data_IF_367277423019
#
_entry.id   IF_367277423019
#
_cell.length_a   1.000
_cell.length_b   1.000
_cell.length_c   1.000
_cell.angle_alpha   90.00
_cell.angle_beta   90.00
_cell.angle_gamma   90.00
#
_symmetry.space_group_name_H-M   'P 1'
#
loop_
_entity.id
_entity.type
_entity.pdbx_description
1 polymer ?
#
# COMPACT_ATOMS: atom_id res chain seq x y z
N UNK A 1 7.94 11.64 10.34
CA UNK A 1 8.84 12.87 10.95
C UNK A 1 9.46 13.40 9.55
N UNK A 2 9.18 14.81 9.12
CA UNK A 2 10.08 15.47 8.20
C UNK A 2 10.47 16.74 8.33
N UNK A 3 11.72 17.37 8.41
CA UNK A 3 12.45 17.98 8.90
C UNK A 3 12.89 19.18 7.37
N UNK A 4 12.78 20.42 7.43
CA UNK A 4 13.34 21.03 6.95
C UNK A 4 14.74 21.82 7.30
N UNK A 5 15.87 21.42 6.54
CA UNK A 5 17.28 21.73 6.91
C UNK A 5 18.19 22.99 6.02
N UNK A 6 18.85 23.38 6.22
CA UNK A 6 20.27 24.13 5.57
C UNK A 6 20.76 22.83 4.37
N UNK A 7 21.14 23.75 3.10
CA UNK A 7 21.63 22.91 2.70
C UNK A 7 23.08 22.32 3.21
N UNK A 8 23.84 22.95 4.00
CA UNK A 8 24.99 21.87 4.44
C UNK A 8 24.49 20.76 5.48
N UNK A 9 23.21 20.97 5.89
CA UNK A 9 22.81 19.71 6.67
C UNK A 9 22.12 18.96 6.14
N UNK A 10 21.61 18.96 4.52
CA UNK A 10 21.14 17.97 3.87
C UNK A 10 21.78 16.92 3.80
N UNK A 11 23.18 17.21 2.47
CA UNK A 11 23.93 16.07 2.13
C UNK A 11 24.10 14.93 3.52
N UNK A 12 24.67 15.16 4.66
CA UNK A 12 25.01 14.68 5.67
C UNK A 12 23.32 14.00 6.42
N UNK A 13 22.75 14.35 5.85
CA UNK A 13 20.76 14.47 6.58
C UNK A 13 21.49 14.28 7.97
N UNK A 14 21.86 15.63 8.08
CA UNK A 14 21.75 15.70 9.74
C UNK A 14 20.24 16.66 10.10
N UNK A 15 19.59 16.60 10.78
CA UNK A 15 18.41 16.56 11.55
C UNK A 15 17.88 17.18 12.62
N UNK A 16 19.66 17.36 13.03
CA UNK A 16 19.33 17.67 14.70
C UNK A 16 19.37 19.10 15.28
N UNK A 17 19.47 19.92 14.06
CA UNK A 17 19.00 21.91 13.90
C UNK A 17 18.53 22.01 13.12
N UNK A 18 16.94 21.85 12.85
CA UNK A 18 16.28 21.80 11.39
C UNK A 18 16.09 23.36 11.76
N UNK A 19 15.37 24.16 10.47
CA UNK A 19 15.03 25.53 9.96
C UNK A 19 13.17 24.86 10.65
N UNK A 20 12.87 23.67 10.39
CA UNK A 20 11.15 23.30 10.52
C UNK A 20 11.19 22.17 10.77
N UNK A 21 9.93 21.59 11.55
CA UNK A 21 9.90 20.29 11.76
C UNK A 21 8.51 19.88 12.11
N UNK A 22 8.23 18.90 11.25
CA UNK A 22 7.01 18.22 11.20
C UNK A 22 6.95 16.92 11.21
N UNK A 23 6.15 16.35 12.91
CA UNK A 23 6.18 14.94 13.25
C UNK A 23 5.19 14.30 13.48
N UNK A 24 3.90 15.16 12.50
CA UNK A 24 2.62 14.37 12.46
C UNK A 24 2.10 14.59 10.47
N UNK A 25 1.31 13.42 10.16
CA UNK A 25 1.15 13.81 8.68
C UNK A 25 -0.52 14.37 8.57
N UNK A 26 -1.52 14.27 7.38
CA UNK A 26 -0.33 14.79 6.28
C UNK A 26 0.29 16.42 6.68
N UNK A 27 1.25 16.38 6.29
CA UNK A 27 1.94 18.08 6.28
C UNK A 27 1.83 18.57 5.11
N UNK A 28 1.36 19.72 4.99
CA UNK A 28 1.17 21.07 3.91
C UNK A 28 2.29 22.22 4.70
N UNK A 29 2.99 22.63 3.77
CA UNK A 29 4.10 23.57 3.56
C UNK A 29 4.14 24.54 2.64
N UNK A 30 3.90 25.78 3.20
CA UNK A 30 3.38 26.66 2.21
C UNK A 30 5.24 27.53 2.02
N UNK A 31 5.07 27.57 0.72
CA UNK A 31 6.83 28.36 0.59
C UNK A 31 6.80 29.70 0.13
N UNK A 32 7.29 30.35 1.09
CA UNK A 32 7.28 32.74 0.70
C UNK A 32 8.01 32.84 0.24
N UNK A 33 9.45 32.12 -0.03
CA UNK A 33 10.37 32.82 -0.18
C UNK A 33 10.94 32.30 -1.48
N UNK A 34 11.84 32.90 -2.19
CA UNK A 34 12.27 32.22 -3.22
C UNK A 34 13.85 31.48 -2.66
N UNK A 35 14.78 31.10 -3.91
CA UNK A 35 15.89 30.19 -2.90
C UNK A 35 15.17 28.66 -2.67
N UNK A 36 16.50 27.84 -2.72
CA UNK A 36 16.42 26.41 -2.31
C UNK A 36 15.71 26.14 -0.87
N UNK A 37 14.88 25.53 -1.18
CA UNK A 37 14.34 24.95 0.72
C UNK A 37 14.43 23.47 0.42
N UNK A 38 15.49 22.58 1.59
CA UNK A 38 16.31 21.33 2.01
C UNK A 38 14.98 20.21 2.51
N UNK A 39 13.75 19.31 2.12
CA UNK A 39 13.62 18.84 3.32
C UNK A 39 14.17 16.98 3.00
N UNK A 40 13.79 16.42 4.69
CA UNK A 40 13.95 15.51 4.61
C UNK A 40 13.69 14.53 5.98
N UNK A 41 13.54 13.28 5.55
CA UNK A 41 13.02 12.30 6.57
C UNK A 41 13.58 12.38 7.49
N UNK A 42 13.60 12.11 9.15
CA UNK A 42 14.88 11.93 9.68
C UNK A 42 14.42 10.37 10.30
N UNK A 43 13.75 9.60 9.79
CA UNK A 43 14.10 8.29 10.26
C UNK A 43 15.02 7.56 9.46
N UNK A 44 15.68 6.60 10.47
CA UNK A 44 16.46 6.20 10.30
C UNK A 44 16.71 4.96 8.62
N UNK A 45 17.72 5.26 7.88
CA UNK A 45 17.20 4.74 6.62
C UNK A 45 16.76 5.50 5.08
N UNK A 46 15.67 6.32 5.92
CA UNK A 46 14.82 6.96 4.88
C UNK A 46 15.03 7.82 3.57
N UNK A 47 16.30 8.57 4.76
CA UNK A 47 16.73 9.44 3.49
C UNK A 47 17.83 8.65 2.52
N UNK A 48 18.42 8.03 2.96
CA UNK A 48 19.64 6.74 1.70
C UNK A 48 18.29 5.85 1.06
N UNK A 49 17.23 6.10 1.09
CA UNK A 49 15.93 5.57 0.32
C UNK A 49 15.93 6.37 -0.22
N UNK A 50 16.08 7.59 -0.23
CA UNK A 50 15.70 8.92 -0.95
C UNK A 50 14.32 9.76 -0.73
N UNK A 51 13.82 9.57 0.73
CA UNK A 51 13.37 10.01 0.78
C UNK A 51 13.54 11.67 1.73
N UNK A 52 14.26 12.54 0.56
CA UNK A 52 14.72 13.50 0.92
C UNK A 52 14.22 14.57 -0.84
N UNK A 53 14.44 16.14 -0.52
CA UNK A 53 13.87 16.48 -1.70
C UNK A 53 14.08 17.71 -1.37
N UNK A 54 14.50 18.12 -2.73
CA UNK A 54 15.01 20.00 -2.52
C UNK A 54 13.86 20.59 -3.86
N UNK A 55 13.38 22.10 -3.48
CA UNK A 55 12.55 23.04 -4.32
C UNK A 55 12.92 23.99 -4.05
N UNK A 56 13.42 24.25 -5.55
CA UNK A 56 13.64 25.93 -5.97
C UNK A 56 12.80 26.83 -6.22
N UNK A 57 12.42 27.72 -5.48
CA UNK A 57 11.74 28.56 -5.57
C UNK A 57 12.11 30.10 -6.39
N UNK A 58 11.50 29.96 -7.20
CA UNK A 58 11.64 31.64 -8.48
C UNK A 58 10.42 32.12 -8.34
N UNK A 59 10.83 33.80 -8.37
CA UNK A 59 10.16 35.11 -8.71
C UNK A 59 9.04 35.22 -9.69
N UNK A 60 9.11 34.47 -10.65
CA UNK A 60 8.28 34.46 -12.10
C UNK A 60 7.14 33.67 -12.11
N UNK A 61 6.28 34.61 -12.09
CA UNK A 61 4.75 34.36 -11.78
C UNK A 61 3.80 32.99 -13.03
N UNK A 62 4.94 32.47 -13.53
CA UNK A 62 4.89 31.32 -14.48
C UNK A 62 5.24 30.47 -14.02
N UNK A 63 4.56 29.77 -12.97
CA UNK A 63 4.72 28.43 -12.46
C UNK A 63 4.15 27.48 -13.05
N UNK A 64 5.26 26.56 -13.84
CA UNK A 64 4.54 25.42 -14.50
C UNK A 64 4.47 24.28 -13.38
N UNK A 65 3.65 23.45 -13.75
CA UNK A 65 3.43 22.75 -12.67
C UNK A 65 4.44 21.37 -12.86
N UNK A 66 4.71 21.16 -11.93
CA UNK A 66 6.04 20.01 -12.00
C UNK A 66 5.39 18.87 -12.27
N UNK A 67 6.07 18.16 -13.30
CA UNK A 67 5.54 16.90 -14.37
C UNK A 67 5.39 16.07 -12.97
N UNK A 68 4.10 15.40 -12.31
CA UNK A 68 3.92 14.27 -12.00
C UNK A 68 5.09 13.26 -11.81
N UNK A 69 6.40 12.75 -11.58
CA UNK A 69 6.64 11.44 -11.89
C UNK A 69 5.72 9.98 -11.27
N UNK A 70 4.87 9.09 -11.75
CA UNK A 70 4.28 8.30 -10.92
C UNK A 70 4.91 7.47 -9.93
N UNK A 71 4.64 6.95 -9.10
CA UNK A 71 5.64 6.25 -8.11
C UNK A 71 5.57 4.55 -9.42
N UNK A 72 6.65 3.91 -9.49
CA UNK A 72 6.67 2.90 -9.62
C UNK A 72 6.23 1.83 -9.35
N UNK A 73 5.28 0.84 -10.29
CA UNK A 73 4.26 0.00 -8.90
C UNK A 73 5.38 -1.00 -8.60
N UNK A 74 4.53 -1.21 -7.51
CA UNK A 74 5.03 -2.03 -6.36
C UNK A 74 5.32 -3.57 -7.10
N UNK A 75 6.40 -4.22 -6.70
CA UNK A 75 6.06 -5.84 -7.51
C UNK A 75 4.73 -6.48 -6.59
N UNK A 76 4.18 -7.17 -7.91
CA UNK A 76 3.00 -7.73 -7.34
C UNK A 76 3.78 -8.92 -6.67
N UNK A 77 3.35 -9.52 -5.83
CA UNK A 77 3.60 -10.42 -5.17
C UNK A 77 2.90 -11.69 -5.49
N UNK A 78 3.73 -12.58 -6.37
CA UNK A 78 3.08 -13.98 -7.01
C UNK A 78 1.82 -14.90 -5.89
N UNK A 79 0.56 -14.70 -5.88
CA UNK A 79 0.09 -15.23 -5.17
C UNK A 79 0.70 -17.16 -4.93
N UNK A 80 0.73 -17.67 -3.73
CA UNK A 80 0.89 -18.92 -3.52
C UNK A 80 0.42 -20.03 -4.66
N UNK A 81 0.20 -20.79 -5.00
CA UNK A 81 -0.62 -21.81 -5.63
C UNK A 81 -1.37 -22.64 -4.54
N UNK A 82 -2.45 -22.44 -4.82
CA UNK A 82 -3.70 -23.26 -3.85
C UNK A 82 -3.38 -24.74 -4.24
N UNK A 83 -3.35 -25.54 -2.63
CA UNK A 83 -3.74 -26.96 -2.98
C UNK A 83 -4.99 -27.36 -3.69
N UNK A 84 -4.59 -28.17 -5.03
CA UNK A 84 -5.48 -28.60 -5.91
C UNK A 84 -6.09 -29.50 -4.67
N UNK A 85 -7.82 -29.67 -4.16
CA UNK A 85 -8.77 -30.46 -3.96
C UNK A 85 -8.71 -31.70 -4.80
N UNK A 86 -8.42 -32.85 -4.72
CA UNK A 86 -9.38 -34.05 -5.58
C UNK A 86 -10.86 -33.79 -5.83
N UNK A 87 -11.09 -34.07 -7.41
CA UNK A 87 -12.41 -33.83 -7.54
C UNK A 87 -13.14 -34.80 -7.32
N UNK A 88 -14.62 -35.28 -6.91
CA UNK A 88 -15.11 -36.80 -6.58
C UNK A 88 -15.25 -37.05 -8.25
N UNK A 89 -14.83 -38.39 -8.62
CA UNK A 89 -15.18 -38.64 -9.48
C UNK A 89 -16.31 -39.54 -9.64
N UNK A 90 -17.03 -39.08 -10.74
CA UNK A 90 -18.62 -39.70 -10.92
C UNK A 90 -18.70 -41.61 -10.58
N UNK A 91 -19.47 -41.87 -9.90
CA UNK A 91 -20.16 -43.31 -10.15
C UNK A 91 -21.43 -43.73 -10.32
N UNK A 92 -21.77 -44.58 -11.42
CA UNK A 92 -23.12 -44.96 -12.17
C UNK A 92 -23.88 -45.32 -11.20
N UNK A 93 -25.20 -45.58 -11.28
CA UNK A 93 -26.04 -46.41 -10.58
C UNK A 93 -26.18 -47.32 -11.46
N UNK A 94 -26.65 -49.20 -10.61
CA UNK A 94 -27.20 -49.98 -11.01
C UNK A 94 -28.75 -50.16 -10.71
N UNK A 95 -29.28 -50.51 -11.91
CA UNK A 95 -30.95 -50.94 -11.65
C UNK A 95 -31.00 -52.46 -11.72
N UNK A 96 -32.09 -52.47 -10.93
CA UNK A 96 -32.68 -54.19 -10.98
C UNK A 96 -33.61 -53.80 -10.43
N UNK A 97 -34.06 -54.67 -11.04
CA UNK A 97 -36.30 -54.65 -10.89
C UNK A 97 -36.81 -55.43 -9.85
N UNK A 98 -38.22 -55.01 -9.79
CA UNK A 98 -39.30 -55.53 -9.40
C UNK A 98 -40.20 -56.23 -7.90
N UNK A 99 -40.87 -55.53 -7.27
CA UNK A 99 -42.15 -55.82 -6.60
C UNK A 99 -43.04 -54.99 -5.71
N UNK A 100 -43.99 -54.96 -5.82
CA UNK A 100 -45.31 -54.43 -4.69
C UNK A 100 -46.19 -54.52 -4.17
N UNK A 101 -47.16 -54.94 -3.55
CA UNK A 101 -47.19 -53.36 -3.04
C UNK A 101 -47.01 -53.17 -1.27
N UNK A 102 -47.76 -52.23 -1.01
CA UNK A 102 -48.20 -51.55 0.44
C UNK A 102 -48.96 -52.43 0.66
N UNK A 103 -50.04 -52.61 2.49
CA UNK A 103 -50.47 -51.17 3.18
C UNK A 103 -49.74 -50.88 4.52
N UNK A 104 -50.53 -49.93 4.90
CA UNK A 104 -51.44 -49.31 5.97
C UNK A 104 -50.64 -49.17 7.28
N UNK A 105 -50.98 -47.46 7.81
CA UNK A 105 -50.73 -46.92 9.23
C UNK A 105 -50.46 -47.84 10.26
N UNK A 106 -50.57 -47.44 11.71
CA UNK A 106 -50.42 -46.51 12.32
C UNK A 106 -49.75 -45.90 13.77
N UNK A 107 -49.44 -44.88 13.87
CA UNK A 107 -49.06 -44.59 15.89
C UNK A 107 -48.56 -45.72 16.54
N UNK A 108 -47.69 -45.33 17.74
CA UNK A 108 -47.84 -45.13 19.33
C UNK A 108 -46.49 -44.82 19.95
N UNK A 109 -45.59 -44.16 20.14
CA UNK A 109 -45.36 -43.46 21.64
C UNK A 109 -44.88 -44.64 22.59
N UNK A 110 -43.45 -44.08 22.88
CA UNK A 110 -42.71 -44.10 24.62
C UNK A 110 -42.36 -42.65 24.64
#
# INVERSE_FOLDING_TARGET
MSFEVSRAAYQPCNATYPISNWTTGPTRVTLRTAGEHHYICGVPGHFSAGQRMTINVSTSSTATPPSSSSPSPSPSMATPPSPSSPSPSSATPPSFTNGPPSPTSPTVAE
#
